data_IF_491364456152
#
_entry.id   IF_491364456152
#
_cell.length_a   1.000
_cell.length_b   1.000
_cell.length_c   1.000
_cell.angle_alpha   90.00
_cell.angle_beta   90.00
_cell.angle_gamma   90.00
#
_symmetry.space_group_name_H-M   'P 1'
#
loop_
_entity.id
_entity.type
_entity.pdbx_description
1 polymer ?
#
# COMPACT_ATOMS: atom_id res chain seq x y z
N UNK A 1 14.45 10.89 -14.48
CA UNK A 1 14.13 9.82 -15.21
C UNK A 1 12.89 9.99 -14.70
N UNK A 2 12.34 9.52 -15.71
CA UNK A 2 10.43 8.88 -15.27
C UNK A 2 10.54 7.64 -15.33
N UNK A 3 9.86 6.61 -14.04
CA UNK A 3 10.21 5.50 -14.17
C UNK A 3 8.76 5.16 -15.02
N UNK A 4 9.30 4.21 -15.40
CA UNK A 4 8.34 3.90 -16.89
C UNK A 4 7.55 2.32 -16.14
N UNK A 5 7.70 1.69 -15.68
CA UNK A 5 7.33 0.79 -14.86
C UNK A 5 7.15 0.32 -13.31
N UNK A 6 5.77 -0.92 -13.07
CA UNK A 6 6.02 -0.47 -11.51
C UNK A 6 7.00 -1.49 -10.88
N UNK A 7 7.02 -0.80 -9.43
CA UNK A 7 8.64 -1.82 -9.01
C UNK A 7 7.82 -2.90 -7.85
N UNK A 8 6.13 -2.59 -7.24
CA UNK A 8 5.83 -3.88 -6.86
C UNK A 8 5.82 -4.97 -7.69
N UNK A 9 6.24 -6.10 -7.22
CA UNK A 9 5.68 -7.54 -7.56
C UNK A 9 4.56 -7.82 -8.27
N UNK A 10 4.66 -8.59 -9.79
CA UNK A 10 3.70 -8.35 -10.54
C UNK A 10 2.59 -9.64 -9.89
N UNK A 11 3.20 -10.29 -9.18
CA UNK A 11 1.47 -11.35 -8.11
C UNK A 11 1.02 -10.61 -7.24
N UNK A 12 1.73 -9.40 -6.40
CA UNK A 12 1.15 -8.65 -5.34
C UNK A 12 0.35 -7.92 -6.21
N UNK A 13 0.51 -6.66 -7.58
CA UNK A 13 -0.39 -5.96 -7.85
C UNK A 13 -1.51 -7.35 -8.19
N UNK A 14 -1.27 -8.08 -9.33
CA UNK A 14 -2.70 -9.04 -9.12
C UNK A 14 -3.56 -9.05 -7.87
N UNK A 15 -2.66 -9.48 -7.19
CA UNK A 15 -3.38 -9.63 -6.00
C UNK A 15 -4.48 -8.31 -5.16
N UNK A 16 -3.66 -7.38 -5.36
CA UNK A 16 -4.09 -6.98 -4.27
C UNK A 16 -5.30 -5.74 -5.68
N UNK A 17 -5.36 -5.75 -7.33
CA UNK A 17 -6.35 -5.38 -8.18
C UNK A 17 -7.61 -6.43 -7.75
N UNK A 18 -6.99 -8.02 -7.56
CA UNK A 18 -8.70 -8.60 -7.44
C UNK A 18 -8.67 -8.44 -5.73
N UNK A 19 -8.19 -7.92 -4.59
CA UNK A 19 -9.15 -7.61 -3.59
C UNK A 19 -9.91 -5.94 -4.27
N UNK A 20 -9.70 -5.27 -4.92
CA UNK A 20 -10.32 -3.86 -5.31
C UNK A 20 -10.99 -3.96 -6.34
N UNK A 21 -11.74 -5.04 -7.16
CA UNK A 21 -11.96 -5.32 -8.23
C UNK A 21 -11.85 -4.87 -9.41
N UNK A 22 -10.41 -4.36 -9.42
CA UNK A 22 -9.99 -3.50 -10.56
C UNK A 22 -9.96 -1.68 -10.49
N UNK A 23 -10.99 -1.59 -8.77
CA UNK A 23 -11.36 -0.43 -8.92
C UNK A 23 -11.18 0.56 -7.76
N UNK A 24 -9.98 1.65 -7.82
CA UNK A 24 -9.31 1.99 -6.84
C UNK A 24 -10.30 2.80 -6.60
N UNK A 25 -11.66 3.27 -6.80
CA UNK A 25 -12.68 3.72 -6.13
C UNK A 25 -13.09 3.63 -4.43
N UNK A 26 -12.60 1.83 -4.77
CA UNK A 26 -13.12 1.27 -3.35
C UNK A 26 -12.13 1.00 -2.41
N UNK A 27 -10.76 1.45 -2.61
CA UNK A 27 -9.63 1.67 -1.77
C UNK A 27 -9.73 2.96 -0.90
N UNK A 28 -9.16 2.73 0.06
CA UNK A 28 -8.82 3.52 0.80
C UNK A 28 -7.49 4.35 0.70
N UNK A 29 -7.20 5.51 0.72
CA UNK A 29 -5.96 6.34 0.26
C UNK A 29 -5.32 6.39 2.00
N UNK A 30 -4.12 6.30 1.70
CA UNK A 30 -3.12 6.53 3.13
C UNK A 30 -2.48 7.64 2.61
N UNK A 31 -1.97 8.20 3.67
CA UNK A 31 -1.33 9.86 3.35
C UNK A 31 -0.11 9.19 4.37
N UNK A 32 1.27 9.99 4.39
CA UNK A 32 2.11 9.15 4.68
C UNK A 32 3.30 10.05 4.60
N UNK A 33 2.71 11.70 5.32
CA UNK A 33 3.00 12.96 4.70
C UNK A 33 4.39 13.10 5.72
N UNK A 34 5.50 12.01 6.62
CA UNK A 34 6.25 12.18 7.39
C UNK A 34 7.12 11.23 7.35
N UNK A 35 7.39 11.04 6.28
CA UNK A 35 8.72 9.46 6.19
C UNK A 35 10.23 10.23 7.05
N UNK A 36 10.48 9.50 7.61
CA UNK A 36 11.88 9.94 8.75
C UNK A 36 13.20 9.52 7.78
N UNK A 37 12.94 8.66 6.32
CA UNK A 37 14.00 7.91 5.75
C UNK A 37 13.75 8.17 4.05
N UNK A 38 14.37 9.77 4.50
CA UNK A 38 14.53 10.46 3.22
C UNK A 38 15.36 9.26 2.03
N UNK A 39 15.31 9.34 1.02
CA UNK A 39 15.62 8.56 -0.04
C UNK A 39 15.43 7.36 0.17
N UNK A 40 14.94 6.72 0.56
CA UNK A 40 14.43 4.99 1.21
C UNK A 40 13.39 4.91 0.82
N UNK A 41 12.10 5.80 1.11
CA UNK A 41 10.69 5.93 0.76
C UNK A 41 10.75 7.13 -0.22
N UNK A 42 10.38 6.82 -1.67
CA UNK A 42 10.24 7.45 -2.74
C UNK A 42 8.86 8.08 -3.37
N UNK A 43 7.67 6.94 -3.02
CA UNK A 43 6.39 7.84 -2.66
C UNK A 43 5.86 7.44 -1.86
N UNK A 44 5.18 8.28 -0.53
CA UNK A 44 4.93 7.45 0.54
C UNK A 44 3.39 6.95 0.84
N UNK A 45 2.79 7.85 -0.20
CA UNK A 45 1.40 7.62 0.00
C UNK A 45 1.54 6.27 -0.64
N UNK A 46 -0.37 5.52 -0.27
CA UNK A 46 -0.32 3.77 -0.85
C UNK A 46 -2.08 3.89 -0.88
N UNK A 47 -2.36 3.51 -1.78
CA UNK A 47 -3.79 2.96 -1.33
C UNK A 47 -3.59 1.29 -0.84
N UNK A 48 -4.34 1.31 0.27
CA UNK A 48 -4.97 -0.26 0.59
C UNK A 48 -6.25 -0.39 0.57
N UNK A 49 -6.45 -1.59 0.71
CA UNK A 49 -8.14 -2.29 0.78
C UNK A 49 -7.89 -3.99 1.33
N UNK A 50 -8.56 -3.72 2.81
CA UNK A 50 -8.41 -5.00 2.75
C UNK A 50 -8.94 -6.17 2.39
N UNK A 51 -7.97 -7.36 2.58
CA UNK A 51 -7.85 -8.70 1.92
C UNK A 51 -9.61 -9.37 2.63
N UNK A 52 -9.84 -10.61 2.24
CA UNK A 52 -11.01 -11.06 3.07
C UNK A 52 -10.79 -11.68 4.26
N UNK A 53 -9.86 -11.93 4.76
CA UNK A 53 -9.34 -11.89 6.26
C UNK A 53 -9.04 -10.77 6.93
N UNK A 54 -9.78 -9.43 6.14
CA UNK A 54 -9.44 -8.25 6.58
C UNK A 54 -7.95 -7.62 7.20
N UNK A 55 -6.70 -8.38 6.33
CA UNK A 55 -6.00 -7.97 6.44
C UNK A 55 -5.50 -6.66 5.70
N UNK A 56 -4.45 -6.09 5.62
CA UNK A 56 -4.37 -5.08 4.97
C UNK A 56 -3.58 -5.49 3.18
N UNK A 57 -4.02 -4.63 2.46
CA UNK A 57 -3.40 -4.99 1.19
C UNK A 57 -2.81 -3.80 0.51
N UNK A 58 -1.87 -3.66 0.25
CA UNK A 58 -1.27 -2.06 -0.02
C UNK A 58 -0.60 -1.98 -1.43
N UNK A 59 -0.90 -0.97 -2.03
CA UNK A 59 -0.73 -0.55 -3.35
C UNK A 59 0.21 0.68 -3.26
N UNK A 60 1.17 0.91 -3.51
CA UNK A 60 2.39 2.14 -3.86
C UNK A 60 1.36 3.21 -5.04
N UNK A 61 1.62 4.27 -4.15
CA UNK A 61 0.82 5.05 -5.50
C UNK A 61 1.95 5.61 -6.79
N UNK A 62 3.45 5.30 -6.58
CA UNK A 62 4.03 5.28 -7.70
C UNK A 62 3.70 4.08 -8.81
N UNK A 63 3.17 3.31 -8.10
CA UNK A 63 2.44 1.80 -9.20
C UNK A 63 1.09 2.27 -9.36
N UNK A 64 0.20 2.48 -8.71
CA UNK A 64 -1.16 3.16 -9.00
C UNK A 64 -1.36 4.06 -10.04
N UNK A 65 0.15 5.10 -10.07
CA UNK A 65 -0.05 6.21 -10.98
C UNK A 65 0.11 5.48 -12.79
N UNK A 66 0.66 4.25 -12.58
CA UNK A 66 1.07 3.39 -13.83
C UNK A 66 0.26 2.64 -14.25
N UNK A 67 -0.58 1.89 -13.14
CA UNK A 67 -1.67 1.07 -13.63
C UNK A 67 -2.84 1.47 -13.53
N UNK A 68 -3.62 2.64 -13.35
CA UNK A 68 -4.63 3.07 -13.14
C UNK A 68 -4.89 4.36 -14.69
N UNK A 69 -5.79 4.38 -14.99
CA UNK A 69 -5.83 5.90 -16.43
C UNK A 69 -5.88 7.14 -15.76
N UNK A 70 -6.40 7.19 -14.16
CA UNK A 70 -6.35 8.57 -13.73
C UNK A 70 -5.53 8.41 -12.58
N UNK A 71 -4.74 9.61 -11.87
CA UNK A 71 -4.23 9.32 -10.71
C UNK A 71 -5.27 9.18 -9.48
N UNK A 72 -5.19 8.29 -8.51
CA UNK A 72 -6.02 8.01 -7.79
C UNK A 72 -6.12 9.48 -6.46
N UNK A 73 -7.43 9.84 -6.45
CA UNK A 73 -7.62 11.58 -5.62
C UNK A 73 -8.10 10.73 -4.35
N UNK A 74 -7.70 11.23 -3.24
CA UNK A 74 -8.18 11.23 -1.70
C UNK A 74 -9.37 10.93 -1.60
N UNK A 75 -10.35 12.26 -2.17
CA UNK A 75 -11.84 12.30 -2.63
C UNK A 75 -12.89 11.40 -2.86
N UNK A 76 -11.84 10.58 -4.04
CA UNK A 76 -12.83 10.02 -5.18
C UNK A 76 -12.32 8.31 -4.35
N UNK A 77 -11.65 8.51 -3.64
CA UNK A 77 -11.15 6.89 -2.63
C UNK A 77 -12.69 6.93 -1.67
N UNK A 78 -12.91 5.22 -1.30
CA UNK A 78 -13.64 4.96 -0.30
C UNK A 78 -13.21 5.85 0.98
N UNK A 79 -12.40 6.10 1.55
CA UNK A 79 -11.84 6.85 2.42
C UNK A 79 -10.51 7.51 2.76
N UNK A 80 -9.70 8.10 3.02
CA UNK A 80 -8.53 8.70 3.47
C UNK A 80 -8.00 8.31 4.52
N UNK A 81 -7.06 8.23 5.11
CA UNK A 81 -6.38 8.17 6.53
C UNK A 81 -5.23 8.79 6.33
N UNK A 82 -4.39 9.05 7.57
CA UNK A 82 -2.85 9.46 7.59
C UNK A 82 -2.36 7.77 8.29
N UNK A 83 -1.29 7.90 8.03
CA UNK A 83 -0.36 7.18 8.32
C UNK A 83 -0.14 6.75 10.32
N UNK A 84 -0.44 7.40 10.89
CA UNK A 84 -1.09 7.22 12.00
C UNK A 84 -2.57 6.57 12.39
N UNK A 85 -3.60 6.87 11.49
CA UNK A 85 -4.44 6.04 11.80
C UNK A 85 -4.77 4.99 11.62
N UNK A 86 -3.84 4.65 10.14
CA UNK A 86 -3.54 3.42 9.54
C UNK A 86 -2.70 2.35 10.40
N UNK A 87 -1.57 2.73 10.99
CA UNK A 87 -0.89 2.21 11.69
C UNK A 87 -1.57 1.71 13.42
N UNK A 88 -2.58 2.92 13.91
CA UNK A 88 -3.68 2.34 15.11
C UNK A 88 -4.44 1.46 14.46
N UNK A 89 -5.46 1.29 13.12
CA UNK A 89 -6.13 0.36 12.89
C UNK A 89 -5.90 -1.12 12.74
N UNK A 90 -4.64 -0.81 12.21
CA UNK A 90 -3.86 -2.39 12.12
C UNK A 90 -2.64 -2.72 13.16
N UNK A 91 -2.54 -1.88 14.14
CA UNK A 91 -1.93 -2.18 15.59
C UNK A 91 -1.20 -3.47 15.35
N UNK A 92 -2.37 -4.24 15.95
CA UNK A 92 -1.86 -5.78 16.59
C UNK A 92 -1.19 -6.59 15.53
N UNK A 93 -1.62 -6.28 14.41
CA UNK A 93 -1.07 -7.33 12.69
C UNK A 93 0.10 -6.73 12.75
N UNK A 94 0.03 -5.33 12.64
CA UNK A 94 2.02 -5.01 12.80
C UNK A 94 3.07 -5.40 13.58
N UNK A 95 2.73 -5.05 14.71
CA UNK A 95 3.13 -5.83 15.72
C UNK A 95 3.84 -7.48 15.94
N UNK A 96 2.79 -8.14 15.49
CA UNK A 96 2.37 -9.50 15.12
C UNK A 96 3.66 -9.81 14.25
N UNK A 97 3.53 -9.40 13.37
CA UNK A 97 4.71 -8.91 11.75
C UNK A 97 6.12 -8.43 12.14
N UNK A 98 6.19 -7.76 13.27
CA UNK A 98 7.57 -7.35 13.51
C UNK A 98 7.52 -6.10 12.44
N UNK A 99 6.77 -5.14 12.11
CA UNK A 99 6.87 -4.50 11.18
C UNK A 99 6.75 -2.89 11.91
N UNK A 100 6.57 -2.65 13.27
CA UNK A 100 6.13 -1.27 14.26
C UNK A 100 7.73 -0.60 14.20
N UNK A 101 8.81 -1.52 13.69
CA UNK A 101 10.38 -1.35 14.57
C UNK A 101 10.85 -0.80 12.95
N UNK A 102 10.13 -1.22 12.03
CA UNK A 102 10.77 -0.49 10.18
C UNK A 102 10.98 0.55 10.37
N UNK A 103 12.14 0.82 9.58
CA UNK A 103 12.46 2.41 9.05
C UNK A 103 11.87 2.66 7.88
N UNK A 104 10.98 2.03 7.44
CA UNK A 104 9.73 2.72 6.48
C UNK A 104 8.73 1.28 6.53
N UNK A 105 7.52 1.33 7.45
CA UNK A 105 6.37 0.89 7.34
C UNK A 105 6.00 0.57 6.19
N UNK A 106 5.24 1.65 4.96
CA UNK A 106 4.73 1.41 4.29
C UNK A 106 5.51 -0.18 3.10
N UNK A 107 6.80 0.36 2.94
CA UNK A 107 7.92 -0.62 2.44
C UNK A 107 8.07 -1.66 3.43
N UNK A 108 8.20 -1.97 4.43
CA UNK A 108 8.39 -3.01 4.73
C UNK A 108 6.85 -3.87 5.11
N UNK A 109 5.96 -3.33 5.17
CA UNK A 109 4.59 -4.11 4.67
C UNK A 109 4.75 -4.55 3.23
N UNK A 110 4.62 -3.58 2.15
CA UNK A 110 4.72 -3.97 1.23
C UNK A 110 5.76 -5.51 1.01
N UNK A 111 6.80 -5.49 1.05
CA UNK A 111 7.65 -6.53 0.78
C UNK A 111 7.19 -7.92 1.77
N UNK A 112 6.36 -7.62 2.80
CA UNK A 112 6.25 -8.86 3.40
C UNK A 112 4.94 -9.46 2.42
N UNK A 113 3.96 -8.82 1.89
CA UNK A 113 3.04 -9.20 1.34
C UNK A 113 3.17 -9.97 -0.18
N UNK A 114 4.16 -9.25 -0.89
CA UNK A 114 5.15 -9.88 -2.13
C UNK A 114 5.42 -11.31 -1.61
N UNK A 115 6.41 -11.39 -0.16
CA UNK A 115 7.19 -12.39 -0.10
C UNK A 115 5.36 -13.80 0.17
N UNK A 116 4.63 -13.44 0.79
CA UNK A 116 3.85 -14.26 1.13
C UNK A 116 3.30 -14.84 -0.43
N UNK A 117 3.03 -13.90 -1.43
CA UNK A 117 2.21 -14.19 -2.99
C UNK A 117 3.17 -15.05 -3.37
N UNK A 118 3.93 -15.83 -2.70
CA UNK A 118 4.73 -17.16 -3.56
C UNK A 118 4.81 -18.11 -2.74
N UNK A 119 3.81 -18.28 -1.40
CA UNK A 119 3.58 -19.45 -0.43
C UNK A 119 1.96 -19.87 -1.33
N UNK A 120 1.25 -18.87 -2.34
CA UNK A 120 0.15 -19.62 -3.25
C UNK A 120 0.21 -20.61 -4.05
#
# INVERSE_FOLDING_TARGET
MERTHCTADAKHIRHFLDCCEGNWHQCVYVRCVSCKTPGYCRQPDFLYHPDPEGKPCVLPMRDARLLFARLPEPTECAGALTMEQFTSLYRPYLEKEGLLEAPCLPEALLRLQEAACYDW
#
